data_IF_749007848978
#
_entry.id   IF_749007848978
#
_cell.length_a   1.000
_cell.length_b   1.000
_cell.length_c   1.000
_cell.angle_alpha   90.00
_cell.angle_beta   90.00
_cell.angle_gamma   90.00
#
_symmetry.space_group_name_H-M   'P 1'
#
loop_
_entity.id
_entity.type
_entity.pdbx_description
1 polymer ?
#
# COMPACT_ATOMS: atom_id res chain seq x y z
N UNK A 1 -0.50 -13.13 7.32
CA UNK A 1 0.73 -12.45 8.45
C UNK A 1 -0.65 -11.60 9.20
N UNK A 2 -1.89 -11.26 9.19
CA UNK A 2 -2.82 -10.59 9.68
C UNK A 2 -2.98 -11.45 11.25
N UNK A 3 -2.64 -12.97 11.34
CA UNK A 3 -2.94 -13.64 12.21
C UNK A 3 -1.48 -13.64 13.14
N UNK A 4 -0.34 -13.09 13.21
CA UNK A 4 0.48 -12.78 13.89
C UNK A 4 0.38 -11.29 14.65
N UNK A 5 -0.03 -10.47 14.47
CA UNK A 5 -0.11 -9.42 15.31
C UNK A 5 -0.42 -9.49 16.70
N UNK A 6 -0.17 -8.84 18.07
CA UNK A 6 -0.52 -9.05 19.03
C UNK A 6 -1.25 -7.71 19.57
N UNK A 7 -2.04 -7.65 20.34
CA UNK A 7 -2.99 -6.76 20.87
C UNK A 7 -3.59 -5.86 19.83
N UNK A 8 -4.46 -6.77 19.02
CA UNK A 8 -5.11 -5.92 17.27
C UNK A 8 -6.29 -5.16 18.05
N UNK A 9 -6.02 -3.60 17.71
CA UNK A 9 -7.34 -3.16 17.63
C UNK A 9 -8.12 -3.10 16.34
N UNK A 10 -9.13 -3.40 15.60
CA UNK A 10 -9.38 -3.45 14.00
C UNK A 10 -10.13 -2.51 14.22
N UNK A 11 -10.33 -1.68 12.48
CA UNK A 11 -11.04 -0.76 12.36
C UNK A 11 -11.25 -0.86 10.99
N UNK A 12 -12.47 -1.10 10.60
CA UNK A 12 -12.97 -1.60 9.18
C UNK A 12 -12.62 -0.32 8.06
N UNK A 13 -12.35 0.04 7.00
CA UNK A 13 -12.12 1.40 6.07
C UNK A 13 -13.64 1.75 6.28
N UNK A 14 -15.19 1.28 6.48
CA UNK A 14 -16.09 1.79 6.56
C UNK A 14 -16.32 2.77 7.36
N UNK A 15 -15.65 2.79 8.73
CA UNK A 15 -15.57 3.70 9.53
C UNK A 15 -14.40 4.27 9.60
N UNK A 16 -14.20 4.99 8.30
CA UNK A 16 -12.89 5.60 8.36
C UNK A 16 -13.79 6.81 7.47
N UNK A 17 -13.88 8.12 7.60
CA UNK A 17 -14.33 8.60 6.50
C UNK A 17 -13.91 8.98 5.45
N UNK A 18 -14.21 9.17 4.14
CA UNK A 18 -13.97 8.74 3.01
C UNK A 18 -12.78 7.85 1.91
N UNK A 19 -12.68 6.70 3.25
CA UNK A 19 -12.03 5.32 2.65
C UNK A 19 -13.12 4.60 2.16
N UNK A 20 -13.13 4.18 0.69
CA UNK A 20 -13.92 3.20 -0.20
C UNK A 20 -13.80 1.95 0.59
N UNK A 21 -14.83 1.02 0.45
CA UNK A 21 -15.03 -0.02 0.38
C UNK A 21 -14.14 -0.92 -0.30
N UNK A 22 -13.51 -2.10 0.44
CA UNK A 22 -12.70 -3.10 -0.66
C UNK A 22 -13.36 -4.26 -0.83
N UNK A 23 -13.77 -4.48 -2.12
CA UNK A 23 -14.81 -5.68 -2.63
C UNK A 23 -14.73 -6.58 -3.13
N UNK A 24 -13.39 -6.64 -2.97
CA UNK A 24 -12.10 -8.15 -3.67
C UNK A 24 -12.25 -9.22 -2.86
N UNK A 25 -13.02 -10.26 -3.09
CA UNK A 25 -13.01 -11.44 -2.29
C UNK A 25 -11.57 -11.74 -1.67
N UNK A 26 -11.92 -11.51 -0.09
CA UNK A 26 -10.08 -11.94 0.48
C UNK A 26 -9.70 -10.81 1.23
N UNK A 27 -10.46 -9.92 0.83
CA UNK A 27 -10.02 -8.88 1.38
C UNK A 27 -10.57 -8.11 2.24
N UNK A 28 -10.53 -7.96 3.47
CA UNK A 28 -11.22 -7.85 4.40
C UNK A 28 -11.63 -6.34 5.13
N UNK A 29 -11.10 -5.42 3.95
CA UNK A 29 -11.14 -3.75 4.20
C UNK A 29 -11.19 -3.69 5.72
N UNK A 30 -10.17 -3.84 6.44
CA UNK A 30 -9.71 -2.96 7.93
C UNK A 30 -8.19 -2.53 7.48
N UNK A 31 -8.31 -2.04 8.80
CA UNK A 31 -6.51 -1.29 8.79
C UNK A 31 -6.48 -2.11 10.35
N UNK A 32 -5.66 -2.64 10.85
CA UNK A 32 -4.96 -3.49 12.07
C UNK A 32 -4.05 -2.81 12.85
N UNK A 33 -4.44 -1.87 13.93
CA UNK A 33 -3.07 -2.00 14.87
C UNK A 33 -2.69 -2.67 16.18
N UNK A 34 -1.17 -2.65 15.83
CA UNK A 34 -1.05 -3.41 16.79
C UNK A 34 0.75 -3.64 16.91
N UNK A 35 1.44 -4.83 17.34
CA UNK A 35 2.66 -5.07 17.16
C UNK A 35 3.16 -6.22 16.22
N UNK A 36 3.80 -6.28 15.54
CA UNK A 36 4.69 -7.66 15.17
C UNK A 36 5.86 -7.73 15.56
N UNK A 37 6.48 -8.73 16.32
CA UNK A 37 7.73 -8.80 17.24
C UNK A 37 8.63 -7.90 17.86
N UNK A 38 7.22 -7.12 18.60
CA UNK A 38 7.44 -6.24 20.08
C UNK A 38 7.65 -4.64 19.15
N UNK A 39 7.42 -4.35 18.03
CA UNK A 39 7.77 -3.59 16.99
C UNK A 39 5.96 -3.06 16.61
N UNK A 40 5.75 -1.77 17.25
CA UNK A 40 4.24 -1.09 16.81
C UNK A 40 4.10 -1.59 15.15
N UNK A 41 3.17 -1.66 14.50
CA UNK A 41 2.71 -1.59 13.38
C UNK A 41 1.61 -1.43 12.87
N UNK A 42 1.18 -1.10 11.83
CA UNK A 42 -0.12 -1.11 11.50
C UNK A 42 -0.86 -2.17 9.89
N UNK A 43 -1.49 -2.57 9.86
CA UNK A 43 -1.57 -3.39 8.63
C UNK A 43 -2.77 -3.52 8.18
N UNK A 44 -2.97 -3.13 6.91
CA UNK A 44 -4.28 -2.71 5.89
C UNK A 44 -4.40 -4.31 5.51
N UNK A 45 -5.49 -5.28 6.20
CA UNK A 45 -5.92 -6.39 5.99
C UNK A 45 -7.04 -6.04 4.63
N UNK A 46 -6.50 -5.49 3.45
CA UNK A 46 -6.71 -5.06 2.16
C UNK A 46 -6.24 -4.28 1.46
N UNK A 47 -7.28 -4.21 0.56
CA UNK A 47 -6.77 -2.85 -0.71
C UNK A 47 -7.43 -2.15 -1.44
N UNK A 48 -7.68 -1.56 -1.94
CA UNK A 48 -8.67 -0.63 -3.03
C UNK A 48 -7.74 -1.15 -4.65
N UNK A 49 -8.27 -1.96 -5.53
CA UNK A 49 -7.43 -1.69 -7.07
C UNK A 49 -8.22 -1.15 -7.93
N UNK A 50 -7.65 -0.72 -8.50
CA UNK A 50 -8.15 0.55 -10.07
C UNK A 50 -8.92 -0.48 -10.84
N UNK A 51 -8.73 -1.83 -10.96
CA UNK A 51 -9.77 -3.03 -11.68
C UNK A 51 -11.42 -2.76 -11.28
N UNK A 52 -11.53 -2.70 -9.68
CA UNK A 52 -12.67 -2.53 -9.06
C UNK A 52 -13.58 -1.27 -8.93
N UNK A 53 -13.45 -0.27 -10.22
CA UNK A 53 -13.49 0.74 -10.27
C UNK A 53 -13.11 2.21 -10.04
N UNK A 54 -12.43 2.50 -8.78
CA UNK A 54 -11.83 3.31 -7.47
C UNK A 54 -11.06 4.42 -8.98
N UNK A 55 -11.19 5.46 -8.65
CA UNK A 55 -10.09 6.33 -8.93
C UNK A 55 -8.92 6.34 -8.43
N UNK A 56 -8.25 6.63 -8.89
CA UNK A 56 -6.76 6.67 -8.52
C UNK A 56 -7.00 7.70 -7.10
N UNK A 57 -7.21 8.72 -6.73
CA UNK A 57 -6.94 9.55 -5.71
C UNK A 57 -7.79 8.84 -4.64
N UNK A 58 -8.63 7.71 -4.95
CA UNK A 58 -9.31 6.79 -3.75
C UNK A 58 -8.29 5.39 -3.37
N UNK A 59 -7.74 4.71 -4.08
CA UNK A 59 -7.24 3.76 -4.15
C UNK A 59 -5.80 4.75 -3.10
N UNK A 60 -5.02 6.13 -3.43
CA UNK A 60 -4.34 6.34 -2.29
C UNK A 60 -4.38 6.79 -0.95
N UNK A 61 -5.51 6.94 -0.58
CA UNK A 61 -6.33 7.65 0.66
C UNK A 61 -5.99 6.49 1.67
N UNK A 62 -5.86 5.09 1.65
CA UNK A 62 -5.07 4.81 2.63
C UNK A 62 -3.52 4.89 3.19
N UNK A 63 -2.66 5.27 2.24
CA UNK A 63 -1.29 5.26 1.92
C UNK A 63 -1.07 7.46 2.81
N UNK A 64 -2.30 7.79 2.02
CA UNK A 64 -2.42 9.47 2.55
C UNK A 64 -2.91 9.31 4.54
N UNK A 65 -3.31 8.52 4.79
CA UNK A 65 -3.93 8.23 5.93
C UNK A 65 -2.92 7.78 7.01
N UNK A 66 -1.75 6.47 6.35
CA UNK A 66 -0.72 6.81 7.08
C UNK A 66 0.22 7.95 7.06
N UNK A 67 0.79 8.31 6.16
CA UNK A 67 1.65 9.86 6.05
C UNK A 67 0.80 10.31 7.60
N UNK A 68 -0.61 10.53 7.22
CA UNK A 68 -0.88 11.38 8.68
C UNK A 68 -0.78 11.17 9.70
N UNK A 69 -0.76 9.78 10.41
CA UNK A 69 -0.56 9.34 11.23
C UNK A 69 0.83 9.03 11.48
N UNK A 70 2.03 9.60 10.94
CA UNK A 70 3.12 9.75 11.41
C UNK A 70 3.86 8.50 11.07
N UNK A 71 3.70 7.30 9.97
CA UNK A 71 4.04 6.23 9.74
C UNK A 71 5.13 6.87 8.73
N UNK A 72 6.15 6.37 8.71
CA UNK A 72 7.93 6.40 8.33
C UNK A 72 8.28 5.98 7.11
N UNK A 73 7.56 3.90 7.30
CA UNK A 73 8.41 3.19 6.99
C UNK A 73 6.91 2.15 6.26
N UNK A 74 6.64 1.82 5.22
CA UNK A 74 5.55 1.05 4.27
C UNK A 74 6.16 0.30 3.30
N UNK A 75 5.51 -0.64 4.25
CA UNK A 75 5.99 -2.37 2.85
C UNK A 75 4.84 -2.65 2.24
N UNK A 76 5.19 -2.49 1.04
CA UNK A 76 3.84 -2.91 0.25
C UNK A 76 4.21 -4.38 -0.76
N UNK A 77 3.17 -5.22 -0.66
CA UNK A 77 3.36 -6.60 -1.49
C UNK A 77 2.05 -6.69 -2.14
N UNK A 78 2.41 -7.59 -2.94
CA UNK A 78 1.80 -8.03 -4.35
C UNK A 78 1.80 -9.65 -4.41
N UNK A 79 1.28 -10.13 -4.88
CA UNK A 79 1.36 -11.13 -5.78
C UNK A 79 1.46 -10.57 -7.44
N UNK A 80 2.40 -11.40 -8.16
CA UNK A 80 2.64 -11.13 -9.71
C UNK A 80 3.06 -12.76 -10.27
N UNK A 81 2.46 -12.60 -11.24
CA UNK A 81 3.21 -13.69 -12.49
C UNK A 81 4.57 -12.95 -12.88
N UNK A 82 5.31 -14.30 -12.67
CA UNK A 82 6.99 -14.18 -13.57
C UNK A 82 6.94 -14.01 -14.68
N UNK A 83 8.05 -13.33 -15.68
CA UNK A 83 8.30 -13.64 -16.95
C UNK A 83 9.11 -13.90 -17.33
N UNK A 84 10.33 -13.75 -16.22
CA UNK A 84 12.02 -14.05 -15.61
C UNK A 84 11.96 -15.76 -15.56
N UNK A 85 12.22 -16.56 -16.69
CA UNK A 85 11.81 -18.39 -16.32
C UNK A 85 13.18 -18.36 -15.48
N UNK A 86 13.69 -17.60 -14.57
CA UNK A 86 14.59 -18.65 -13.07
C UNK A 86 13.95 -18.14 -12.19
N UNK A 87 12.53 -17.65 -12.20
CA UNK A 87 11.71 -17.39 -10.73
C UNK A 87 10.77 -18.65 -10.75
N UNK A 88 10.58 -19.01 -9.97
CA UNK A 88 9.34 -20.28 -9.58
C UNK A 88 8.22 -19.86 -8.43
N UNK A 89 7.15 -20.66 -8.67
CA UNK A 89 5.72 -20.25 -7.71
C UNK A 89 6.09 -20.13 -6.41
N UNK A 90 6.20 -19.09 -5.97
CA UNK A 90 6.35 -18.86 -4.29
C UNK A 90 7.50 -17.95 -4.07
N UNK A 91 8.29 -17.75 -5.10
CA UNK A 91 9.16 -17.27 -4.86
C UNK A 91 9.14 -15.64 -4.46
N UNK A 92 9.85 -15.12 -3.48
CA UNK A 92 9.55 -13.61 -2.90
C UNK A 92 10.62 -12.75 -3.72
N UNK A 93 10.13 -12.19 -4.45
CA UNK A 93 10.92 -10.89 -4.92
C UNK A 93 11.11 -9.76 -4.14
N UNK A 94 12.26 -8.90 -4.21
CA UNK A 94 11.92 -7.43 -3.48
C UNK A 94 12.31 -6.49 -5.04
N UNK A 95 10.88 -5.40 -4.86
CA UNK A 95 10.92 -4.79 -6.39
C UNK A 95 12.49 -3.56 -6.34
N UNK A 96 12.97 -3.45 -7.19
CA UNK A 96 13.98 -2.61 -7.27
C UNK A 96 13.67 -1.41 -7.91
N UNK A 97 13.05 -1.17 -8.78
CA UNK A 97 12.03 -0.17 -9.71
C UNK A 97 10.92 -0.75 -10.71
N UNK A 98 10.23 -0.36 -11.34
CA UNK A 98 8.95 -0.05 -11.50
C UNK A 98 8.83 0.26 -12.68
N UNK A 99 7.91 0.32 -14.02
CA UNK A 99 7.68 0.95 -15.15
C UNK A 99 5.94 1.08 -15.14
N UNK A 100 5.25 2.17 -15.34
CA UNK A 100 4.11 2.70 -15.17
C UNK A 100 3.30 2.28 -16.30
N UNK A 101 2.73 1.12 -16.58
CA UNK A 101 1.87 0.87 -18.37
C UNK A 101 0.86 0.63 -17.95
N UNK A 102 0.43 1.66 -16.66
CA UNK A 102 -1.53 1.62 -16.08
C UNK A 102 -1.43 3.00 -16.78
N UNK A 103 -0.74 4.10 -17.46
CA UNK A 103 -1.11 5.22 -17.74
C UNK A 103 -2.17 6.28 -17.12
N UNK A 104 -1.79 5.64 -15.66
CA UNK A 104 -2.55 6.49 -14.60
C UNK A 104 -1.37 7.07 -13.36
N UNK A 105 -1.57 7.90 -12.98
CA UNK A 105 -0.79 8.50 -11.54
C UNK A 105 -1.39 9.05 -11.10
N UNK A 106 -1.19 8.55 -9.65
CA UNK A 106 -1.40 9.25 -8.11
C UNK A 106 -0.61 10.69 -8.09
N UNK A 107 0.43 10.99 -9.24
CA UNK A 107 1.17 12.09 -9.11
C UNK A 107 0.78 13.13 -10.24
N UNK A 108 -1.03 12.97 -10.82
CA UNK A 108 -0.98 14.00 -11.51
C UNK A 108 -2.62 14.27 -11.18
N UNK A 109 -2.71 15.87 -11.67
CA UNK A 109 -3.73 16.28 -10.96
C UNK A 109 -3.91 17.52 -10.28
N UNK A 110 -5.10 17.94 -9.44
CA UNK A 110 -4.75 19.05 -8.42
C UNK A 110 -4.15 18.94 -7.14
N UNK A 111 -2.68 19.38 -6.89
CA UNK A 111 -1.72 19.29 -5.83
C UNK A 111 -2.40 20.09 -4.40
N UNK A 112 -2.71 19.36 -3.70
CA UNK A 112 -2.64 19.85 -2.10
C UNK A 112 -1.87 21.24 -1.84
N UNK A 113 -2.05 21.94 -0.76
CA UNK A 113 -1.27 23.24 -0.04
C UNK A 113 -0.30 22.53 0.48
N UNK A 114 1.26 22.70 0.44
CA UNK A 114 1.87 22.43 0.49
C UNK A 114 2.88 20.80 0.11
N UNK A 115 1.71 20.28 -1.10
CA UNK A 115 2.23 19.37 -1.65
C UNK A 115 2.87 19.64 -3.01
N UNK A 116 4.28 18.59 -3.03
CA UNK A 116 5.32 19.13 -4.47
C UNK A 116 4.79 18.53 -5.09
N UNK A 117 4.46 19.56 -6.51
CA UNK A 117 4.51 19.32 -8.03
C UNK A 117 5.39 18.48 -8.55
N UNK A 118 6.36 18.76 -8.42
CA UNK A 118 7.44 17.93 -9.27
C UNK A 118 8.36 17.08 -8.40
N UNK A 119 7.93 16.14 -8.32
CA UNK A 119 7.85 14.43 -6.73
C UNK A 119 8.97 14.02 -7.59
N UNK A 120 10.54 13.67 -7.33
CA UNK A 120 11.70 12.74 -7.46
C UNK A 120 11.30 11.54 -7.28
N UNK A 121 11.16 10.87 -8.40
CA UNK A 121 10.85 9.44 -8.51
C UNK A 121 12.02 8.74 -9.12
N UNK A 122 13.30 9.47 -8.81
CA UNK A 122 14.20 8.55 -9.28
C UNK A 122 14.62 7.07 -8.37
N UNK A 123 14.46 7.38 -7.46
CA UNK A 123 14.81 5.93 -6.48
C UNK A 123 13.55 6.57 -5.61
N UNK A 124 12.45 5.63 -6.23
CA UNK A 124 10.55 5.41 -5.68
C UNK A 124 11.01 4.24 -4.33
N UNK A 125 11.90 3.39 -4.29
CA UNK A 125 12.23 2.58 -3.24
C UNK A 125 13.84 3.10 -2.23
N UNK A 126 13.01 2.60 -1.13
CA UNK A 126 14.14 2.55 -0.01
C UNK A 126 15.65 1.91 -0.38
N UNK A 127 16.93 2.40 -0.11
CA UNK A 127 17.77 1.63 -1.04
C UNK A 127 17.93 1.21 0.21
N UNK A 128 17.76 1.41 1.36
CA UNK A 128 18.61 0.77 2.85
C UNK A 128 18.37 -0.75 2.97
N UNK A 129 17.16 -0.36 2.91
CA UNK A 129 16.05 -1.54 3.42
C UNK A 129 15.92 -2.98 2.43
N UNK A 130 16.26 -2.44 0.84
CA UNK A 130 16.65 -3.15 -0.25
C UNK A 130 18.46 -4.28 -0.08
N UNK A 131 18.90 -3.47 1.12
CA UNK A 131 20.40 -4.28 0.99
C UNK A 131 20.19 -5.55 2.04
#
# INVERSE_FOLDING_TARGET
>A
MAGSVADQVEVPFQAVPGLPEATVHGHRGRILFGSLSDVPAIFLDGRLHAYEGHRVQEIVKPMRLLARLGIETVILTNAAGAVDPSLEVGDIVLIEDQINFTFRSALSGPFGKGEDRFLDMSLPFDQEIQK
#
